data_IF_102364514486
#
_entry.id   IF_102364514486
#
_cell.length_a   1.000
_cell.length_b   1.000
_cell.length_c   1.000
_cell.angle_alpha   90.00
_cell.angle_beta   90.00
_cell.angle_gamma   90.00
#
_symmetry.space_group_name_H-M   'P 1'
#
loop_
_entity.id
_entity.type
_entity.pdbx_description
1 polymer ?
#
# COMPACT_ATOMS: atom_id res chain seq x y z
N UNK A 1 -6.16 -9.61 -26.17
CA UNK A 1 -6.28 -7.92 -26.41
C UNK A 1 -4.73 -7.59 -25.85
N UNK A 2 -4.76 -5.91 -26.49
CA UNK A 2 -3.38 -5.60 -25.91
C UNK A 2 -3.94 -4.70 -24.17
N UNK A 3 -2.78 -4.82 -23.15
CA UNK A 3 -3.18 -4.48 -21.94
C UNK A 3 -3.02 -2.83 -22.74
N UNK A 4 -4.34 -2.35 -21.77
CA UNK A 4 -3.82 -0.60 -22.27
C UNK A 4 -3.41 -0.25 -21.23
N UNK A 5 -2.68 0.95 -21.31
CA UNK A 5 -1.67 1.55 -19.83
C UNK A 5 -1.40 2.84 -20.17
N UNK A 6 -3.25 3.45 -20.17
CA UNK A 6 -3.42 4.90 -20.47
C UNK A 6 -3.21 5.48 -18.84
N UNK A 7 -2.05 6.99 -19.14
CA UNK A 7 -2.02 7.58 -18.55
C UNK A 7 -3.16 8.28 -17.05
N UNK A 8 -4.19 7.94 -17.97
CA UNK A 8 -5.38 8.46 -17.18
C UNK A 8 -6.19 7.45 -16.59
N UNK A 9 -5.38 5.61 -16.43
CA UNK A 9 -6.18 4.94 -15.93
C UNK A 9 -6.04 4.76 -14.59
N UNK A 10 -7.16 4.51 -14.03
CA UNK A 10 -7.37 4.62 -12.35
C UNK A 10 -6.23 3.28 -11.92
N UNK A 11 -5.49 3.11 -11.07
CA UNK A 11 -4.20 2.17 -10.64
C UNK A 11 -4.43 1.73 -9.44
N UNK A 12 -4.75 0.63 -9.23
CA UNK A 12 -5.14 -0.08 -8.19
C UNK A 12 -3.39 -1.13 -7.75
N UNK A 13 -3.04 -0.72 -6.44
CA UNK A 13 -2.13 -1.36 -5.64
C UNK A 13 -2.52 -2.64 -4.61
N UNK A 14 -2.05 -3.39 -4.85
CA UNK A 14 -2.44 -4.63 -3.60
C UNK A 14 -1.08 -5.11 -3.22
N UNK A 15 -1.07 -4.63 -1.56
CA UNK A 15 0.12 -5.46 -0.96
C UNK A 15 0.12 -5.94 -0.11
N UNK A 16 0.32 -7.22 0.03
CA UNK A 16 0.61 -7.97 1.14
C UNK A 16 1.64 -8.37 2.10
N UNK A 17 1.62 -7.99 3.55
CA UNK A 17 2.81 -8.47 4.43
C UNK A 17 2.36 -9.78 5.10
N UNK A 18 3.96 -10.07 5.33
CA UNK A 18 3.54 -11.25 6.33
C UNK A 18 5.18 -10.29 7.30
N UNK A 19 4.35 -10.37 8.72
CA UNK A 19 5.47 -9.53 9.83
C UNK A 19 5.09 -10.57 10.73
N UNK A 20 6.91 -10.00 11.47
CA UNK A 20 7.04 -10.83 12.46
C UNK A 20 6.24 -10.57 13.83
N UNK A 21 5.38 -11.74 14.35
CA UNK A 21 5.02 -12.11 15.47
C UNK A 21 5.17 -11.33 16.23
N UNK A 22 6.19 -10.64 16.95
CA UNK A 22 6.43 -10.02 18.21
C UNK A 22 6.55 -8.73 17.73
N UNK A 23 6.22 -8.31 16.63
CA UNK A 23 6.11 -6.49 16.12
C UNK A 23 4.83 -6.77 14.97
N UNK A 24 3.98 -7.25 15.46
CA UNK A 24 2.71 -6.97 14.26
C UNK A 24 2.14 -6.01 14.88
N UNK A 25 1.25 -5.79 16.17
CA UNK A 25 1.28 -3.98 16.71
C UNK A 25 1.49 -3.34 16.21
N UNK A 26 2.90 -3.01 16.40
CA UNK A 26 3.81 -2.31 16.47
C UNK A 26 3.57 -1.83 14.86
N UNK A 27 3.68 -3.23 14.18
CA UNK A 27 3.74 -3.04 12.53
C UNK A 27 2.53 -2.08 12.27
N UNK A 28 1.39 -3.02 12.33
CA UNK A 28 0.14 -2.64 12.22
C UNK A 28 -0.26 -0.78 12.26
N UNK A 29 0.81 -0.46 13.22
CA UNK A 29 0.04 1.05 13.70
C UNK A 29 0.89 2.25 12.53
N UNK A 30 2.37 1.67 12.24
CA UNK A 30 3.21 2.18 11.72
C UNK A 30 2.52 2.39 9.64
N UNK A 31 1.74 0.92 9.47
CA UNK A 31 0.58 0.88 8.20
C UNK A 31 -0.41 1.56 8.34
N UNK A 32 -1.11 1.92 9.50
CA UNK A 32 -2.18 2.55 9.81
C UNK A 32 -1.77 4.14 9.70
N UNK A 33 -0.46 4.48 10.06
CA UNK A 33 0.10 6.07 9.93
C UNK A 33 0.15 6.55 8.40
N UNK A 34 0.51 5.76 7.94
CA UNK A 34 0.91 5.46 6.41
C UNK A 34 -0.15 5.87 5.72
N UNK A 35 -1.24 4.90 6.20
CA UNK A 35 -2.34 5.06 5.38
C UNK A 35 -2.92 6.33 5.28
N UNK A 36 -3.48 6.54 6.42
CA UNK A 36 -3.83 8.17 6.61
C UNK A 36 -3.24 9.19 6.39
N UNK A 37 -2.06 8.93 6.29
CA UNK A 37 -1.16 10.09 5.98
C UNK A 37 -1.22 10.31 4.37
N UNK A 38 -1.41 9.29 3.72
CA UNK A 38 -1.49 9.39 1.91
C UNK A 38 -2.72 9.52 2.11
N UNK A 39 -3.95 9.15 2.66
CA UNK A 39 -5.25 9.98 2.57
C UNK A 39 -4.91 11.33 2.14
N UNK A 40 -4.49 11.66 3.47
CA UNK A 40 -4.19 13.12 3.72
C UNK A 40 -4.03 13.90 3.05
N UNK A 41 -3.10 13.81 2.78
CA UNK A 41 -1.57 14.71 1.99
C UNK A 41 -1.39 14.38 0.51
N UNK A 42 -2.27 13.16 -0.15
CA UNK A 42 -1.83 12.65 -1.36
C UNK A 42 -2.74 13.20 -2.31
N UNK A 43 -3.82 13.99 -3.41
CA UNK A 43 -4.69 14.54 -3.55
C UNK A 43 -5.02 13.19 -4.67
N UNK A 44 -4.04 12.31 -4.64
CA UNK A 44 -3.98 11.30 -6.10
C UNK A 44 -4.20 10.27 -5.51
N UNK A 45 -4.29 9.48 -4.20
CA UNK A 45 -4.65 9.07 -3.12
C UNK A 45 -5.85 8.85 -2.80
N UNK A 46 -6.95 8.30 -3.42
CA UNK A 46 -8.22 7.86 -3.15
C UNK A 46 -8.53 6.77 -2.17
N UNK A 47 -8.30 5.71 -2.42
CA UNK A 47 -8.22 4.46 -1.45
C UNK A 47 -7.50 4.07 -0.65
N UNK A 48 -7.12 3.85 0.68
CA UNK A 48 -6.14 3.23 1.38
C UNK A 48 -6.36 2.23 2.54
N UNK A 49 -6.77 0.92 2.51
CA UNK A 49 -7.84 0.33 3.06
C UNK A 49 -6.55 -1.04 3.86
N UNK A 50 -6.55 -1.27 5.09
CA UNK A 50 -5.57 -2.04 5.41
C UNK A 50 -6.57 -3.04 6.23
N UNK A 51 -6.38 -4.47 5.66
CA UNK A 51 -6.75 -5.58 6.31
C UNK A 51 -5.84 -6.50 6.89
N UNK A 52 -6.55 -6.88 7.81
CA UNK A 52 -5.73 -8.08 8.68
C UNK A 52 -6.12 -9.07 8.25
N UNK A 53 -5.95 -10.28 8.19
CA UNK A 53 -5.65 -12.15 7.15
C UNK A 53 -7.01 -12.49 8.72
N UNK A 54 -8.13 -13.08 8.35
CA UNK A 54 -8.61 -13.27 9.38
C UNK A 54 -8.23 -15.25 9.21
N UNK A 55 -7.40 -15.88 8.25
CA UNK A 55 -6.69 -17.13 8.30
C UNK A 55 -5.58 -17.35 8.47
N UNK A 56 -4.74 -16.56 7.80
CA UNK A 56 -2.98 -16.35 8.12
C UNK A 56 -2.71 -15.65 9.00
N UNK A 57 -1.95 -16.18 10.26
CA UNK A 57 -1.27 -14.99 11.72
C UNK A 57 -0.42 -14.21 10.38
N UNK A 58 -0.66 -12.72 11.48
CA UNK A 58 0.45 -11.55 10.99
C UNK A 58 0.69 -11.31 9.54
N UNK A 59 -0.26 -11.47 9.13
CA UNK A 59 -0.73 -11.40 7.47
C UNK A 59 -1.26 -9.89 7.67
N UNK A 60 -0.55 -8.81 6.58
CA UNK A 60 -1.72 -7.59 6.62
C UNK A 60 -1.76 -6.98 4.97
N UNK A 61 -3.13 -7.09 4.53
CA UNK A 61 -3.27 -7.00 2.88
C UNK A 61 -4.07 -5.76 2.95
N UNK A 62 -3.22 -4.32 2.14
CA UNK A 62 -3.17 -3.41 1.77
C UNK A 62 -3.98 -3.10 0.73
N UNK A 63 -4.94 -2.62 0.31
CA UNK A 63 -5.69 -2.36 -0.78
C UNK A 63 -5.97 -0.60 -1.41
N UNK A 64 -5.00 -0.54 -2.13
CA UNK A 64 -4.67 1.12 -2.25
C UNK A 64 -5.62 1.63 -4.05
N UNK A 65 -5.69 2.58 -3.81
CA UNK A 65 -6.26 3.15 -5.53
C UNK A 65 -5.65 4.53 -5.64
N UNK A 66 -5.29 4.79 -6.52
CA UNK A 66 -4.58 5.82 -6.89
C UNK A 66 -5.15 6.58 -8.43
N UNK A 67 -5.63 7.62 -8.25
CA UNK A 67 -6.12 7.96 -9.77
C UNK A 67 -5.06 8.01 -10.89
N UNK A 68 -3.69 7.60 -11.05
CA UNK A 68 -3.30 6.83 -12.37
C UNK A 68 -2.29 6.58 -11.53
N UNK A 69 -0.95 6.14 -12.35
CA UNK A 69 -0.16 5.56 -12.40
C UNK A 69 1.00 6.38 -11.84
N UNK A 70 1.17 7.74 -12.00
CA UNK A 70 1.66 8.77 -12.01
C UNK A 70 1.58 9.19 -10.24
N UNK A 71 0.30 9.51 -9.95
CA UNK A 71 -0.21 9.60 -8.21
C UNK A 71 0.52 8.10 -7.69
N UNK A 72 0.46 7.27 -7.91
CA UNK A 72 1.14 6.16 -7.33
C UNK A 72 3.01 6.27 -7.12
N UNK A 73 3.25 6.71 -8.29
CA UNK A 73 4.72 7.37 -8.21
C UNK A 73 5.18 8.31 -7.24
N UNK A 74 3.95 9.46 -7.52
CA UNK A 74 4.36 10.49 -6.32
C UNK A 74 4.40 9.91 -4.77
N UNK A 75 3.55 9.11 -3.93
CA UNK A 75 3.62 8.52 -3.16
C UNK A 75 4.68 7.66 -2.63
N UNK A 76 5.83 6.73 -3.88
CA UNK A 76 6.50 6.30 -3.53
C UNK A 76 7.33 7.21 -3.27
N UNK A 77 7.60 8.44 -3.80
CA UNK A 77 9.02 9.39 -3.23
C UNK A 77 8.14 10.17 -2.26
N UNK A 78 7.07 9.95 -1.54
CA UNK A 78 7.01 11.11 -0.85
C UNK A 78 7.52 10.77 0.70
N UNK A 79 7.86 11.68 1.09
CA UNK A 79 8.68 11.83 2.31
C UNK A 79 8.16 10.69 3.42
N UNK A 80 6.91 10.44 3.84
CA UNK A 80 6.03 9.60 4.82
C UNK A 80 6.23 7.90 4.37
N UNK A 81 6.05 7.80 2.97
CA UNK A 81 5.99 6.82 2.39
C UNK A 81 7.36 6.00 2.71
N UNK A 82 8.61 6.67 2.37
CA UNK A 82 10.08 6.99 2.51
C UNK A 82 10.34 6.14 4.20
N UNK A 83 10.09 7.29 5.03
CA UNK A 83 10.05 6.94 6.48
C UNK A 83 9.42 5.39 6.51
N UNK A 84 7.83 5.12 6.37
CA UNK A 84 7.49 4.15 7.11
C UNK A 84 8.40 2.90 5.97
N UNK A 85 8.50 3.19 5.35
CA UNK A 85 9.42 1.90 4.25
C UNK A 85 10.49 1.52 5.42
N UNK A 86 11.14 2.67 5.11
CA UNK A 86 11.87 2.59 6.04
C UNK A 86 12.42 1.91 7.54
N UNK A 87 11.55 2.32 8.45
CA UNK A 87 11.06 1.68 9.61
C UNK A 87 10.39 0.42 9.85
N UNK A 88 9.50 0.04 8.92
CA UNK A 88 8.63 -1.06 8.83
C UNK A 88 9.76 -2.43 8.51
N UNK A 89 10.46 -1.86 7.75
CA UNK A 89 11.93 -2.97 6.98
C UNK A 89 12.40 -4.43 7.61
N UNK A 90 12.76 -4.18 9.10
CA UNK A 90 13.30 -5.13 9.96
C UNK A 90 12.54 -5.43 10.56
N UNK A 91 10.32 -5.72 10.53
CA UNK A 91 9.61 -6.35 11.12
C UNK A 91 9.14 -7.23 9.53
N UNK A 92 9.69 -7.22 8.56
CA UNK A 92 8.90 -7.54 7.72
C UNK A 92 9.90 -8.99 7.22
N UNK A 93 8.65 -9.97 7.14
CA UNK A 93 9.35 -11.36 6.84
C UNK A 93 8.97 -11.61 5.42
N UNK A 94 8.05 -11.00 4.72
CA UNK A 94 7.85 -11.59 3.40
C UNK A 94 7.17 -10.15 2.36
N UNK A 95 7.43 -9.41 1.67
CA UNK A 95 5.94 -8.59 1.12
C UNK A 95 6.00 -8.97 -0.43
N UNK A 96 5.36 -8.78 -0.65
CA UNK A 96 4.31 -8.94 -2.53
C UNK A 96 3.45 -7.48 -2.54
N UNK A 97 3.84 -7.26 -4.10
CA UNK A 97 3.06 -5.90 -4.55
C UNK A 97 2.50 -6.46 -5.58
N UNK A 98 1.06 -6.36 -6.14
CA UNK A 98 0.95 -6.26 -7.31
C UNK A 98 0.18 -4.92 -7.72
N UNK A 99 -0.01 -4.71 -9.02
CA UNK A 99 -0.46 -3.61 -9.62
C UNK A 99 -1.71 -4.11 -10.81
N UNK A 100 -2.62 -3.42 -11.16
CA UNK A 100 -3.63 -3.58 -11.56
C UNK A 100 -4.53 -2.30 -12.22
N UNK A 101 -4.82 -1.90 -13.42
CA UNK A 101 -5.55 -1.06 -14.08
C UNK A 101 -7.23 -1.09 -14.12
N UNK A 102 -8.01 -0.04 -13.37
CA UNK A 102 -9.43 -1.05 -13.32
C UNK A 102 -10.00 -0.63 -14.30
N UNK A 103 -10.92 -1.22 -14.68
CA UNK A 103 -11.74 -1.18 -16.08
C UNK A 103 -13.01 -1.04 -16.18
N UNK A 104 -13.62 -1.02 -14.68
CA UNK A 104 -15.07 -0.68 -14.75
C UNK A 104 -15.58 0.84 -13.43
#
# INVERSE_FOLDING_TARGET
>A
VPKSRGVFDVYVIIVEFNLSENKFNESLEMILLNAKTSLDKEPGCHVFDVNVSGEVDNTVLLYEVYENEIAFEHHLSSNHFIDFDQKILPNVISKSVAAYFKRN
#
